data_IF_813754407469
#
_entry.id   IF_813754407469
#
_cell.length_a   1.000
_cell.length_b   1.000
_cell.length_c   1.000
_cell.angle_alpha   90.00
_cell.angle_beta   90.00
_cell.angle_gamma   90.00
#
_symmetry.space_group_name_H-M   'P 1'
#
loop_
_entity.id
_entity.type
_entity.pdbx_description
1 polymer ?
#
# COMPACT_ATOMS: atom_id res chain seq x y z
N UNK A 1 5.81 -3.08 10.90
CA UNK A 1 6.16 -4.06 10.60
C UNK A 1 7.43 -4.60 11.12
N UNK A 2 8.28 -4.16 10.30
CA UNK A 2 9.62 -4.60 10.14
C UNK A 2 10.55 -4.32 11.74
N UNK A 3 10.18 -3.60 12.16
CA UNK A 3 10.55 -3.48 13.71
C UNK A 3 10.21 -4.18 14.87
N UNK A 4 9.04 -4.73 14.73
CA UNK A 4 8.32 -5.53 14.80
C UNK A 4 8.91 -7.11 14.96
N UNK A 5 9.52 -7.64 13.84
CA UNK A 5 9.61 -8.62 13.34
C UNK A 5 11.38 -9.07 13.89
N UNK A 6 12.29 -7.60 13.98
CA UNK A 6 13.45 -7.58 14.68
C UNK A 6 13.13 -8.16 15.92
N UNK A 7 12.06 -7.12 16.51
CA UNK A 7 11.82 -7.38 18.41
C UNK A 7 11.78 -9.24 18.33
N UNK A 8 10.95 -9.79 17.79
CA UNK A 8 10.64 -11.25 17.43
C UNK A 8 11.56 -12.24 17.32
N UNK A 9 12.93 -11.70 16.86
CA UNK A 9 14.25 -12.30 15.78
C UNK A 9 14.81 -12.74 17.17
N UNK A 10 15.16 -10.87 17.88
CA UNK A 10 15.63 -10.66 19.30
C UNK A 10 15.23 -11.92 20.20
N UNK A 11 14.18 -11.80 20.50
CA UNK A 11 13.69 -12.61 21.17
C UNK A 11 13.67 -14.14 21.35
N UNK A 12 13.95 -14.66 20.08
CA UNK A 12 13.83 -15.82 20.22
C UNK A 12 15.51 -16.18 19.95
N UNK A 13 16.21 -14.97 19.45
CA UNK A 13 17.54 -15.40 19.51
C UNK A 13 17.88 -15.44 21.35
N UNK A 14 17.48 -14.35 22.28
CA UNK A 14 17.38 -14.57 23.22
C UNK A 14 17.14 -15.88 23.93
N UNK A 15 15.99 -16.47 23.85
CA UNK A 15 15.33 -17.53 24.24
C UNK A 15 16.26 -18.91 23.90
N UNK A 16 16.93 -18.89 22.81
CA UNK A 16 18.46 -20.03 22.40
C UNK A 16 19.25 -19.73 23.12
N UNK A 17 19.75 -18.47 23.04
CA UNK A 17 20.74 -18.23 23.90
C UNK A 17 20.90 -18.72 25.22
N UNK A 18 19.65 -18.53 25.61
CA UNK A 18 19.48 -19.03 27.46
C UNK A 18 19.62 -20.10 27.37
N UNK A 19 19.15 -21.03 26.44
CA UNK A 19 18.67 -22.59 26.71
C UNK A 19 19.88 -23.83 26.31
N UNK A 20 21.23 -22.85 26.01
CA UNK A 20 22.37 -23.71 25.65
C UNK A 20 23.24 -23.63 26.91
N UNK A 21 23.91 -24.94 27.16
CA UNK A 21 24.52 -25.24 28.55
C UNK A 21 26.14 -24.51 28.50
N UNK A 22 26.89 -24.58 27.12
CA UNK A 22 27.52 -23.84 26.39
C UNK A 22 27.15 -22.53 25.87
N UNK A 23 27.54 -21.61 26.33
CA UNK A 23 27.51 -19.95 25.78
C UNK A 23 28.01 -19.17 24.71
N UNK A 24 27.74 -19.69 23.62
CA UNK A 24 28.32 -18.64 22.62
C UNK A 24 28.90 -17.14 22.79
N UNK A 25 29.95 -16.86 22.48
CA UNK A 25 30.28 -15.36 21.87
C UNK A 25 28.78 -14.45 21.64
N UNK A 26 28.41 -13.43 22.30
CA UNK A 26 26.95 -13.32 22.21
C UNK A 26 27.37 -12.10 20.88
N UNK A 27 28.30 -11.58 20.52
CA UNK A 27 28.93 -11.23 18.82
C UNK A 27 28.70 -11.54 18.16
N UNK A 28 29.19 -13.00 17.88
CA UNK A 28 29.12 -14.14 16.89
C UNK A 28 27.91 -14.28 16.55
N UNK A 29 26.93 -14.50 17.36
CA UNK A 29 25.70 -14.86 17.54
C UNK A 29 25.03 -13.90 16.52
N UNK A 30 25.08 -12.87 17.05
CA UNK A 30 24.36 -11.56 15.83
C UNK A 30 24.97 -11.54 14.32
N UNK A 31 26.33 -11.88 13.80
CA UNK A 31 27.27 -12.32 12.76
C UNK A 31 26.48 -13.16 12.38
N UNK A 32 26.42 -14.31 13.02
CA UNK A 32 25.54 -15.58 12.80
C UNK A 32 24.28 -15.67 11.74
N UNK A 33 23.72 -14.94 12.76
CA UNK A 33 22.16 -14.43 12.34
C UNK A 33 22.02 -13.57 11.16
N UNK A 34 22.81 -12.62 10.97
CA UNK A 34 23.26 -11.38 10.26
C UNK A 34 23.22 -12.72 8.96
N UNK A 35 24.56 -13.45 8.77
CA UNK A 35 24.70 -14.43 7.79
C UNK A 35 23.84 -15.15 7.35
N UNK A 36 23.48 -15.74 8.49
CA UNK A 36 22.27 -16.63 8.06
C UNK A 36 21.19 -15.91 7.32
N UNK A 37 20.61 -14.67 7.50
CA UNK A 37 19.23 -14.49 6.88
C UNK A 37 20.05 -13.77 5.20
N UNK A 38 20.98 -14.66 4.57
CA UNK A 38 21.62 -14.23 3.10
C UNK A 38 20.76 -15.36 2.77
N UNK A 39 19.84 -15.33 1.29
CA UNK A 39 19.00 -15.58 0.88
C UNK A 39 19.16 -16.07 -0.50
N UNK A 40 18.60 -17.51 -1.39
CA UNK A 40 17.98 -16.80 -2.66
C UNK A 40 16.26 -16.81 -2.75
N UNK A 41 15.99 -15.94 -3.40
CA UNK A 41 14.95 -15.52 -3.30
C UNK A 41 14.34 -15.49 -4.69
N UNK A 42 13.21 -15.63 -5.06
CA UNK A 42 11.52 -15.26 -5.73
C UNK A 42 11.05 -13.98 -5.29
N UNK A 43 10.58 -13.24 -6.56
CA UNK A 43 9.78 -12.25 -6.53
C UNK A 43 8.45 -12.47 -6.69
N UNK A 44 7.15 -12.21 -5.81
CA UNK A 44 6.09 -12.15 -6.26
C UNK A 44 4.90 -11.31 -6.46
N UNK A 45 4.52 -10.85 -7.24
CA UNK A 45 3.49 -9.56 -7.15
C UNK A 45 2.25 -10.33 -6.24
N UNK A 46 1.69 -9.64 -5.25
CA UNK A 46 1.04 -9.88 -4.17
C UNK A 46 0.09 -8.73 -4.07
N UNK A 47 -1.20 -8.50 -4.29
CA UNK A 47 -2.30 -7.24 -4.52
C UNK A 47 -1.42 -5.87 -5.03
N UNK A 48 -0.31 -6.10 -5.71
CA UNK A 48 0.27 -4.83 -6.33
C UNK A 48 1.65 -4.60 -6.00
N UNK A 49 1.82 -5.34 -4.47
CA UNK A 49 3.13 -4.78 -3.74
C UNK A 49 3.73 -6.62 -3.78
N UNK A 50 5.52 -6.30 -4.08
CA UNK A 50 6.46 -7.08 -4.32
C UNK A 50 6.34 -7.79 -3.03
N UNK A 51 6.24 -9.27 -2.86
CA UNK A 51 6.63 -10.46 -1.93
C UNK A 51 8.06 -10.78 -2.18
N UNK A 52 8.44 -11.22 -1.66
CA UNK A 52 10.20 -12.20 -1.63
C UNK A 52 10.14 -13.37 -1.29
N UNK A 53 10.00 -14.27 -1.64
CA UNK A 53 9.90 -15.49 -0.87
C UNK A 53 11.76 -16.50 -0.61
N UNK A 54 12.02 -16.18 0.41
CA UNK A 54 13.44 -17.17 0.35
C UNK A 54 13.12 -18.43 0.30
N UNK A 55 14.14 -19.09 -0.70
CA UNK A 55 14.05 -20.76 -1.02
C UNK A 55 15.07 -21.12 -0.88
N UNK A 56 16.38 -20.96 -0.98
CA UNK A 56 17.62 -21.57 -1.02
C UNK A 56 18.13 -20.67 0.61
N UNK A 57 18.27 -21.45 1.51
CA UNK A 57 19.06 -20.63 2.70
C UNK A 57 20.74 -20.38 2.60
N UNK A 58 21.19 -19.65 1.42
CA UNK A 58 22.98 -19.29 1.39
C UNK A 58 23.44 -19.37 1.99
N UNK A 59 23.25 -18.03 3.33
CA UNK A 59 23.86 -18.04 4.39
C UNK A 59 24.12 -19.08 5.67
N UNK A 60 22.95 -19.94 5.51
CA UNK A 60 23.59 -20.53 6.03
C UNK A 60 24.34 -21.85 5.38
N UNK A 61 24.04 -22.42 4.54
CA UNK A 61 25.40 -23.20 3.56
C UNK A 61 26.79 -22.58 3.13
N UNK A 62 26.92 -21.29 2.97
CA UNK A 62 28.41 -20.53 3.57
C UNK A 62 28.70 -20.94 4.76
N UNK A 63 27.98 -20.82 5.49
CA UNK A 63 28.63 -20.94 7.46
C UNK A 63 28.54 -22.43 7.88
N UNK A 64 27.90 -23.18 6.94
CA UNK A 64 28.50 -24.80 7.36
C UNK A 64 29.25 -24.97 6.91
N UNK A 65 29.47 -24.47 5.55
CA UNK A 65 31.10 -24.27 4.92
C UNK A 65 32.48 -24.50 5.62
N UNK A 66 32.33 -22.77 6.19
CA UNK A 66 33.05 -22.35 7.18
C UNK A 66 33.38 -23.06 8.62
N UNK A 67 32.40 -23.32 9.09
CA UNK A 67 32.35 -24.14 10.57
C UNK A 67 32.31 -25.47 10.50
N UNK A 68 31.83 -26.21 9.58
CA UNK A 68 31.64 -27.41 9.45
C UNK A 68 32.80 -28.29 9.86
N UNK A 69 33.99 -27.73 9.92
CA UNK A 69 35.33 -28.40 10.20
C UNK A 69 35.66 -28.87 11.35
N UNK A 70 34.83 -27.66 12.08
CA UNK A 70 34.71 -28.07 14.09
C UNK A 70 33.32 -28.66 14.32
N UNK A 71 33.20 -29.29 14.38
CA UNK A 71 31.74 -29.97 14.52
C UNK A 71 31.08 -29.49 16.21
N UNK A 72 31.86 -29.10 17.28
CA UNK A 72 31.30 -28.81 18.44
C UNK A 72 30.72 -27.14 17.87
N UNK A 73 31.65 -26.69 17.28
CA UNK A 73 31.54 -25.06 16.71
C UNK A 73 30.28 -24.70 16.08
N UNK A 74 30.09 -25.90 14.84
CA UNK A 74 28.55 -25.69 14.02
C UNK A 74 27.35 -26.33 15.08
N UNK A 75 27.80 -26.90 15.80
CA UNK A 75 26.46 -27.59 16.30
C UNK A 75 25.89 -26.70 17.41
N UNK A 76 27.16 -25.53 18.36
CA UNK A 76 26.80 -24.51 19.03
C UNK A 76 25.89 -23.32 18.31
N UNK A 77 26.47 -23.34 16.88
CA UNK A 77 25.94 -21.71 16.61
C UNK A 77 25.07 -21.87 15.08
N UNK A 78 24.49 -23.36 15.05
CA UNK A 78 23.86 -24.01 13.63
C UNK A 78 21.95 -23.45 14.50
N UNK A 79 21.80 -23.46 15.37
CA UNK A 79 20.68 -23.02 15.71
C UNK A 79 20.13 -21.31 15.15
N UNK A 80 21.16 -20.66 15.64
CA UNK A 80 20.95 -19.10 15.13
C UNK A 80 21.38 -18.87 13.89
N UNK A 81 22.05 -19.71 12.87
CA UNK A 81 22.09 -19.27 11.57
C UNK A 81 20.65 -19.86 10.20
N UNK A 82 20.22 -20.63 11.34
CA UNK A 82 18.55 -20.99 10.52
C UNK A 82 17.40 -20.25 11.13
N UNK A 83 17.52 -19.80 12.54
CA UNK A 83 16.99 -18.62 12.86
C UNK A 83 17.24 -17.03 12.27
N UNK A 84 18.57 -17.23 11.30
CA UNK A 84 18.81 -16.00 10.20
C UNK A 84 17.96 -16.47 8.93
N UNK A 85 18.11 -17.78 8.86
CA UNK A 85 17.27 -18.20 7.29
C UNK A 85 15.62 -17.58 8.17
N UNK A 86 15.26 -18.02 9.19
CA UNK A 86 14.12 -18.35 9.35
C UNK A 86 12.99 -16.97 9.41
N UNK A 87 14.45 -15.81 9.88
CA UNK A 87 14.16 -14.86 10.14
C UNK A 87 12.77 -14.11 8.31
N UNK A 88 13.44 -14.36 7.30
CA UNK A 88 12.82 -14.00 6.18
C UNK A 88 11.15 -14.63 6.12
N UNK A 89 11.12 -15.69 6.94
CA UNK A 89 10.13 -16.02 6.84
C UNK A 89 8.59 -15.18 7.54
N UNK A 90 9.53 -15.03 9.25
CA UNK A 90 8.64 -14.13 10.27
C UNK A 90 8.57 -12.99 9.21
N UNK A 91 9.50 -12.22 8.74
CA UNK A 91 9.22 -11.24 8.17
C UNK A 91 7.83 -10.99 7.22
N UNK A 92 8.04 -11.73 6.07
CA UNK A 92 7.09 -11.83 5.24
C UNK A 92 5.72 -12.21 5.95
N UNK A 93 5.50 -12.88 6.52
CA UNK A 93 3.91 -13.64 7.67
C UNK A 93 3.96 -11.70 8.07
N UNK A 94 4.66 -11.07 8.77
CA UNK A 94 4.37 -9.65 8.83
C UNK A 94 4.16 -9.04 7.37
N UNK A 95 4.22 -9.37 6.84
CA UNK A 95 4.53 -8.20 5.45
C UNK A 95 3.01 -8.49 5.04
N UNK A 96 2.61 -9.99 4.65
CA UNK A 96 1.16 -10.33 4.95
C UNK A 96 -0.03 -10.11 5.44
N UNK A 97 0.43 -10.11 7.17
CA UNK A 97 -0.22 -9.33 7.89
C UNK A 97 -0.63 -7.78 8.10
N UNK A 98 0.57 -7.39 7.79
CA UNK A 98 0.71 -5.69 7.15
C UNK A 98 -0.66 -5.43 5.86
N UNK A 99 -0.77 -6.20 4.60
CA UNK A 99 -1.52 -6.05 3.95
C UNK A 99 -3.07 -6.24 4.35
N UNK A 100 -3.14 -7.35 5.22
CA UNK A 100 -4.65 -7.36 5.62
C UNK A 100 -4.63 -6.16 6.53
N UNK A 101 -4.08 -5.73 7.42
CA UNK A 101 -4.29 -4.75 8.23
C UNK A 101 -4.67 -3.54 7.69
N UNK A 102 -3.84 -2.92 6.47
CA UNK A 102 -3.45 -2.07 5.20
C UNK A 102 -5.33 -2.20 5.06
N UNK A 103 -5.85 -3.52 4.22
CA UNK A 103 -7.19 -3.57 3.57
C UNK A 103 -7.85 -3.22 4.88
N UNK A 104 -8.06 -3.52 5.30
CA UNK A 104 -9.06 -3.46 6.33
C UNK A 104 -9.46 -1.71 7.01
N UNK A 105 -8.56 -1.19 7.42
CA UNK A 105 -8.13 0.13 7.75
C UNK A 105 -8.53 1.39 6.53
N UNK A 106 -7.43 0.80 5.43
CA UNK A 106 -8.04 1.57 3.88
C UNK A 106 -8.59 0.65 3.07
N UNK A 107 -9.83 0.30 2.75
CA UNK A 107 -10.55 -0.12 1.78
C UNK A 107 -10.77 0.35 0.75
N UNK A 108 -9.94 0.05 -0.60
CA UNK A 108 -9.94 0.81 -1.53
C UNK A 108 -11.39 0.51 -1.92
N UNK A 109 -12.60 0.12 -1.62
CA UNK A 109 -14.02 0.34 -2.61
C UNK A 109 -14.76 1.19 -1.81
N UNK A 110 -13.85 2.15 -0.89
CA UNK A 110 -14.50 3.19 0.21
C UNK A 110 -13.85 4.45 -0.36
N UNK A 111 -14.96 5.34 -0.48
CA UNK A 111 -14.44 6.71 -0.97
C UNK A 111 -13.66 7.19 -0.02
N UNK A 112 -14.04 6.75 1.42
CA UNK A 112 -13.13 8.28 2.45
C UNK A 112 -12.35 7.60 2.75
N UNK A 113 -11.75 6.63 1.58
CA UNK A 113 -9.87 5.75 2.16
C UNK A 113 -9.38 7.08 1.65
N UNK A 114 -10.26 7.63 0.34
CA UNK A 114 -9.21 8.46 -1.00
C UNK A 114 -9.65 10.40 -0.23
N UNK A 115 -10.59 10.41 0.43
CA UNK A 115 -11.38 11.86 0.63
C UNK A 115 -11.87 11.64 1.83
N UNK A 116 -11.21 12.12 2.83
CA UNK A 116 -12.14 11.61 3.90
C UNK A 116 -11.98 13.40 5.11
N UNK A 117 -11.21 14.54 3.81
CA UNK A 117 -11.46 16.08 4.45
C UNK A 117 -11.52 17.04 3.48
N UNK A 118 -12.35 17.28 3.11
CA UNK A 118 -13.10 18.62 2.52
C UNK A 118 -13.32 20.05 2.75
N UNK A 119 -13.04 20.27 4.07
CA UNK A 119 -13.31 21.55 4.97
C UNK A 119 -12.78 22.78 4.19
N UNK A 120 -11.00 22.53 3.44
CA UNK A 120 -10.71 23.43 2.68
C UNK A 120 -10.75 23.31 1.21
N UNK A 121 -11.58 22.55 1.20
CA UNK A 121 -12.07 21.45 -0.52
C UNK A 121 -12.21 23.05 -1.52
N UNK A 122 -11.96 23.19 -2.62
CA UNK A 122 -12.37 24.09 -3.52
C UNK A 122 -12.25 23.39 -5.11
N UNK A 123 -13.52 24.02 -6.14
CA UNK A 123 -13.19 23.65 -7.59
C UNK A 123 -12.37 24.28 -8.04
N UNK A 124 -11.41 23.55 -8.80
CA UNK A 124 -11.08 24.09 -9.88
C UNK A 124 -11.31 23.39 -11.80
N UNK A 125 -11.27 24.59 -12.56
CA UNK A 125 -12.25 24.49 -13.74
C UNK A 125 -11.49 23.72 -14.48
N UNK A 126 -10.74 22.45 -14.87
CA UNK A 126 -9.93 22.25 -15.56
C UNK A 126 -10.21 21.78 -17.11
N UNK A 127 -11.49 22.64 -17.40
CA UNK A 127 -11.87 22.21 -19.00
C UNK A 127 -12.82 23.72 -19.46
N UNK A 128 -12.41 24.02 -20.76
CA UNK A 128 -13.89 25.45 -21.25
C UNK A 128 -15.28 25.08 -21.49
N UNK A 129 -15.46 23.72 -20.78
CA UNK A 129 -17.16 23.01 -20.64
C UNK A 129 -17.28 23.07 -19.48
N UNK A 130 -16.60 23.65 -18.59
CA UNK A 130 -16.85 24.06 -17.13
C UNK A 130 -17.75 25.12 -17.11
N UNK A 131 -18.93 25.36 -15.98
CA UNK A 131 -19.39 25.89 -15.67
C UNK A 131 -18.81 27.11 -14.74
N UNK A 132 -18.69 28.64 -15.38
CA UNK A 132 -18.10 29.55 -14.38
C UNK A 132 -18.45 29.91 -12.92
N UNK A 133 -19.45 29.39 -12.63
CA UNK A 133 -20.11 29.51 -11.13
C UNK A 133 -20.69 28.24 -10.17
N UNK A 134 -19.86 27.54 -10.82
CA UNK A 134 -20.09 26.17 -10.01
C UNK A 134 -19.32 26.11 -8.71
N UNK A 135 -20.28 25.62 -7.35
CA UNK A 135 -19.50 25.50 -6.14
C UNK A 135 -20.14 23.95 -5.56
N UNK A 136 -19.26 23.69 -4.15
CA UNK A 136 -19.22 22.65 -3.71
C UNK A 136 -20.30 22.88 -2.75
N UNK A 137 -21.29 21.63 -2.54
CA UNK A 137 -22.30 21.81 -1.77
C UNK A 137 -21.89 21.67 -0.42
N UNK A 138 -22.28 22.27 0.49
CA UNK A 138 -22.11 21.88 1.87
C UNK A 138 -21.75 20.50 2.45
N UNK A 139 -22.78 19.92 2.09
CA UNK A 139 -23.12 18.41 2.61
C UNK A 139 -22.43 17.95 1.49
N UNK A 140 -21.55 17.80 0.84
CA UNK A 140 -20.65 17.21 -0.02
C UNK A 140 -19.74 16.01 0.56
N UNK A 141 -19.54 15.88 1.77
CA UNK A 141 -18.57 14.80 2.45
C UNK A 141 -19.64 13.67 2.72
N UNK A 142 -20.90 14.15 2.90
CA UNK A 142 -21.67 13.27 3.20
C UNK A 142 -22.12 12.24 2.01
N UNK A 143 -22.06 13.06 0.70
CA UNK A 143 -22.80 12.67 -0.34
C UNK A 143 -21.12 11.83 -0.81
N UNK A 144 -20.32 12.13 -0.68
CA UNK A 144 -19.03 11.04 -1.20
C UNK A 144 -19.08 9.81 -0.43
N UNK A 145 -19.36 9.54 1.33
CA UNK A 145 -18.89 9.03 1.46
C UNK A 145 -20.31 8.28 1.50
N UNK A 146 -21.41 8.18 1.16
CA UNK A 146 -22.70 7.57 0.25
C UNK A 146 -22.19 6.97 -1.23
N UNK A 147 -20.77 7.13 -1.83
CA UNK A 147 -20.50 6.90 -3.39
C UNK A 147 -20.60 5.24 -3.46
N UNK A 148 -21.28 5.07 -4.33
CA UNK A 148 -20.85 3.24 -4.42
C UNK A 148 -19.51 3.44 -5.56
N UNK A 149 -18.67 2.19 -5.56
CA UNK A 149 -17.84 2.20 -6.53
C UNK A 149 -18.41 1.73 -7.62
N UNK A 150 -17.78 1.61 -9.20
CA UNK A 150 -18.34 1.40 -10.47
C UNK A 150 -17.32 1.49 -11.22
N UNK A 151 -17.41 -0.43 -12.62
CA UNK A 151 -16.21 -0.33 -13.26
C UNK A 151 -16.34 1.28 -14.40
N UNK A 152 -15.43 1.68 -13.95
CA UNK A 152 -14.40 2.74 -15.65
C UNK A 152 -14.10 1.99 -16.40
N UNK A 153 -14.70 2.46 -17.53
CA UNK A 153 -13.66 1.67 -18.50
C UNK A 153 -13.15 2.88 -19.55
N UNK A 154 -11.71 3.41 -18.86
CA UNK A 154 -11.47 4.57 -19.77
C UNK A 154 -11.23 4.11 -21.28
N UNK A 155 -10.94 3.37 -21.63
CA UNK A 155 -11.28 2.93 -23.27
C UNK A 155 -12.57 3.06 -23.66
N UNK A 156 -14.26 3.87 -23.15
CA UNK A 156 -15.08 3.96 -23.75
C UNK A 156 -14.96 5.66 -23.81
N UNK A 157 -14.44 6.12 -22.68
CA UNK A 157 -14.23 7.50 -22.32
C UNK A 157 -13.11 8.24 -23.65
N UNK A 158 -12.03 7.07 -23.88
CA UNK A 158 -11.18 7.38 -25.14
C UNK A 158 -11.82 7.73 -26.26
N UNK A 159 -12.70 6.65 -26.95
CA UNK A 159 -13.55 6.53 -28.02
C UNK A 159 -14.39 7.05 -28.33
N UNK A 160 -15.20 7.56 -27.55
CA UNK A 160 -16.12 8.72 -27.01
C UNK A 160 -15.68 9.71 -27.32
N UNK A 161 -14.63 10.99 -26.72
CA UNK A 161 -14.31 11.60 -26.67
C UNK A 161 -13.24 11.49 -28.19
N UNK A 162 -12.59 11.11 -28.88
CA UNK A 162 -11.72 10.87 -29.89
C UNK A 162 -12.24 10.73 -31.40
N UNK A 163 -12.88 9.62 -31.40
CA UNK A 163 -13.66 9.13 -32.56
C UNK A 163 -14.72 9.69 -32.79
N UNK A 164 -15.52 10.16 -31.85
CA UNK A 164 -16.88 10.85 -32.32
C UNK A 164 -16.95 12.55 -32.32
N UNK A 165 -16.21 13.09 -33.64
CA UNK A 165 -15.67 14.45 -33.49
C UNK A 165 -16.69 15.26 -33.35
N UNK A 166 -18.14 15.17 -32.98
CA UNK A 166 -18.83 16.45 -32.95
C UNK A 166 -19.54 16.92 -31.55
N UNK A 167 -18.96 17.99 -31.28
CA UNK A 167 -18.71 18.68 -29.95
C UNK A 167 -18.30 17.59 -28.75
N UNK A 168 -16.89 17.21 -28.30
CA UNK A 168 -16.50 16.84 -27.35
C UNK A 168 -16.59 17.55 -25.84
N UNK A 169 -18.00 17.68 -25.10
CA UNK A 169 -17.67 17.17 -23.71
C UNK A 169 -17.26 16.60 -23.28
N UNK A 170 -16.04 17.51 -22.86
CA UNK A 170 -15.15 17.06 -21.28
C UNK A 170 -16.02 16.29 -20.36
N UNK A 171 -16.02 15.17 -19.81
CA UNK A 171 -17.12 14.39 -18.80
C UNK A 171 -16.53 14.55 -17.55
N UNK A 172 -15.18 15.10 -17.37
CA UNK A 172 -14.26 15.62 -16.24
C UNK A 172 -14.06 17.24 -16.10
N UNK A 173 -14.77 17.70 -16.48
CA UNK A 173 -14.10 19.06 -16.16
C UNK A 173 -13.99 19.61 -15.34
N UNK A 174 -14.13 19.47 -14.10
CA UNK A 174 -13.94 19.85 -12.62
C UNK A 174 -12.58 18.81 -11.52
N UNK A 175 -11.74 19.76 -11.07
CA UNK A 175 -10.85 19.25 -9.92
C UNK A 175 -11.52 19.86 -9.09
N UNK A 176 -11.56 18.34 -8.18
CA UNK A 176 -11.52 18.65 -6.20
C UNK A 176 -10.12 18.83 -5.87
N UNK A 177 -9.75 20.13 -5.42
CA UNK A 177 -8.45 20.30 -4.76
C UNK A 177 -8.49 20.92 -3.40
N UNK A 178 -7.00 20.48 -2.96
CA UNK A 178 -7.37 20.57 -1.32
C UNK A 178 -8.04 19.45 -0.60
N UNK A 179 -8.24 18.32 -0.97
CA UNK A 179 -9.06 17.11 -0.22
C UNK A 179 -7.78 16.12 0.74
N UNK A 180 -7.96 15.62 1.63
CA UNK A 180 -7.36 14.97 2.49
C UNK A 180 -7.67 13.47 2.30
N UNK A 181 -6.98 12.38 1.94
CA UNK A 181 -7.38 10.76 2.02
C UNK A 181 -7.20 10.48 4.05
N UNK A 182 -7.30 9.74 3.77
CA UNK A 182 -7.30 9.14 5.95
C UNK A 182 -6.68 9.00 6.23
N UNK A 183 -6.47 9.83 7.56
CA UNK A 183 -5.03 10.27 8.00
C UNK A 183 -4.44 8.76 8.24
N UNK A 184 -3.04 8.96 7.84
CA UNK A 184 -2.43 7.66 8.27
C UNK A 184 -1.95 6.43 6.95
N UNK A 185 -2.93 6.74 5.94
CA UNK A 185 -2.87 6.19 4.44
C UNK A 185 -1.48 6.36 3.65
N UNK A 186 -0.70 7.29 3.51
CA UNK A 186 0.12 7.94 2.94
C UNK A 186 -0.36 8.19 1.95
N UNK A 187 -1.83 7.96 1.17
CA UNK A 187 -1.88 8.51 -0.32
C UNK A 187 -1.71 9.54 -0.73
N UNK A 188 -1.43 9.67 -1.99
CA UNK A 188 -1.90 11.42 -3.05
C UNK A 188 -2.68 10.83 -3.73
N UNK A 189 -3.91 11.73 -3.77
CA UNK A 189 -5.09 11.34 -4.52
C UNK A 189 -5.14 12.67 -5.37
N UNK A 190 -5.55 12.72 -6.99
CA UNK A 190 -5.89 13.77 -7.57
C UNK A 190 -7.95 13.56 -7.90
N UNK A 191 -8.39 13.79 -7.59
CA UNK A 191 -10.21 14.17 -7.57
C UNK A 191 -10.56 14.53 -8.80
N UNK A 192 -11.09 14.09 -9.81
CA UNK A 192 -12.13 15.10 -10.57
C UNK A 192 -13.60 14.85 -9.94
N UNK A 193 -14.14 15.64 -11.14
CA UNK A 193 -16.10 15.52 -10.82
C UNK A 193 -16.30 15.96 -11.92
N UNK A 194 -17.74 14.67 -12.06
CA UNK A 194 -18.44 14.41 -13.74
C UNK A 194 -19.04 16.17 -13.88
N UNK A 195 -19.20 16.19 -14.89
CA UNK A 195 -19.84 17.57 -15.24
C UNK A 195 -20.94 17.83 -14.75
N UNK A 196 -22.12 16.81 -14.60
CA UNK A 196 -22.87 16.73 -13.55
C UNK A 196 -23.21 16.66 -12.21
N UNK A 197 -21.59 15.91 -11.65
CA UNK A 197 -21.70 16.44 -10.14
C UNK A 197 -21.87 15.03 -9.77
N UNK A 198 -21.86 14.23 -10.14
CA UNK A 198 -22.85 12.99 -9.78
C UNK A 198 -21.46 11.75 -9.93
N UNK A 199 -20.58 11.95 -10.37
CA UNK A 199 -19.19 10.97 -11.00
C UNK A 199 -18.18 11.53 -10.03
N UNK A 200 -17.46 10.79 -9.55
CA UNK A 200 -15.83 11.07 -8.90
C UNK A 200 -15.22 10.29 -9.69
N UNK A 201 -13.80 10.79 -9.92
CA UNK A 201 -12.65 10.26 -10.45
C UNK A 201 -12.07 10.45 -9.92
N UNK A 202 -11.24 8.97 -8.84
CA UNK A 202 -10.11 9.18 -7.89
C UNK A 202 -8.79 8.83 -8.74
N UNK A 203 -7.73 9.91 -9.12
CA UNK A 203 -6.32 8.97 -9.25
C UNK A 203 -5.48 9.32 -8.44
N UNK A 204 -4.85 7.61 -8.21
CA UNK A 204 -3.70 7.16 -7.32
C UNK A 204 -2.32 7.42 -8.33
N UNK A 205 -1.25 7.30 -7.41
CA UNK A 205 0.17 6.88 -8.67
C UNK A 205 -0.35 5.53 -8.98
N UNK A 206 -1.23 4.47 -8.57
CA UNK A 206 -1.00 3.35 -9.42
C UNK A 206 -2.32 3.12 -10.08
N UNK A 207 -3.44 3.55 -9.48
CA UNK A 207 -4.88 2.82 -9.77
C UNK A 207 -5.88 4.21 -10.35
N UNK A 208 -6.62 4.01 -11.17
CA UNK A 208 -8.01 4.98 -11.31
C UNK A 208 -9.41 4.48 -10.55
N UNK A 209 -10.17 5.00 -9.27
CA UNK A 209 -10.84 4.49 -9.12
C UNK A 209 -12.39 5.56 -9.36
N UNK A 210 -13.51 5.36 -9.64
CA UNK A 210 -14.66 5.97 -10.06
C UNK A 210 -15.79 5.52 -9.98
N UNK A 211 -16.16 6.56 -8.38
CA UNK A 211 -17.53 6.40 -7.66
C UNK A 211 -18.70 6.92 -7.85
N UNK A 212 -20.03 6.75 -7.93
CA UNK A 212 -21.23 7.64 -8.29
C UNK A 212 -21.71 7.87 -6.96
N UNK A 213 -22.30 8.93 -6.94
CA UNK A 213 -23.38 9.36 -6.12
C UNK A 213 -24.48 9.41 -6.53
N UNK A 214 -25.50 9.18 -5.40
CA UNK A 214 -26.79 8.97 -5.71
C UNK A 214 -27.27 10.91 -6.06
N UNK A 215 -26.93 11.66 -5.76
CA UNK A 215 -27.13 13.30 -5.67
C UNK A 215 -25.66 14.11 -6.26
N UNK A 216 -25.51 15.26 -6.91
CA UNK A 216 -25.00 16.13 -7.36
C UNK A 216 -23.72 16.55 -6.40
N UNK A 217 -22.91 16.58 -6.40
CA UNK A 217 -21.99 17.23 -5.62
C UNK A 217 -21.56 18.40 -5.55
N UNK A 218 -22.09 19.28 -7.02
CA UNK A 218 -22.40 20.64 -7.47
C UNK A 218 -23.12 21.03 -7.22
N UNK A 219 -23.59 22.28 -6.87
CA UNK A 219 -24.99 22.80 -7.46
C UNK A 219 -24.08 24.55 -7.85
N UNK A 220 -25.07 25.34 -8.80
CA UNK A 220 -24.76 26.50 -9.17
C UNK A 220 -24.81 27.40 -8.29
N UNK A 221 -23.94 28.46 -8.22
CA UNK A 221 -23.50 29.60 -7.29
C UNK A 221 -24.52 30.38 -7.71
N UNK A 222 -24.89 31.17 -6.58
CA UNK A 222 -25.59 32.73 -6.98
C UNK A 222 -24.44 33.57 -7.59
N UNK A 223 -24.56 34.13 -9.13
CA UNK A 223 -23.99 35.49 -9.13
C UNK A 223 -24.11 36.67 -8.58
#
# INVERSE_FOLDING_TARGET
MILIGWIIIGLIASRLYKRQLEKPVFWKVIIIILAGFFTFSIKLDVFGQVAQISILPLGVWILYALLSKNKETWQKYRMFAWLGFGANFILLILFMVGILINYLLYPPGDPSTYISNVEDAYIINTHPTAHESTILKENVIDLIQGAKQQNYFSHSWYTETVMESVKTTERFPYMLANTHPKWGSGLHTTVYIEEKGKGILITTQDKQYYFQTEHPLLEEGDK
#
